data_IF_445994234820
#
_entry.id   IF_445994234820
#
_cell.length_a   1.000
_cell.length_b   1.000
_cell.length_c   1.000
_cell.angle_alpha   90.00
_cell.angle_beta   90.00
_cell.angle_gamma   90.00
#
_symmetry.space_group_name_H-M   'P 1'
#
loop_
_entity.id
_entity.type
_entity.pdbx_description
1 polymer ?
#
# COMPACT_ATOMS: atom_id res chain seq x y z
N UNK A 1 4.68 -9.83 6.43
CA UNK A 1 4.94 -8.89 5.07
C UNK A 1 4.52 -9.45 3.43
N UNK A 2 5.16 -10.68 3.70
CA UNK A 2 5.68 -11.65 2.29
C UNK A 2 4.60 -11.51 1.26
N UNK A 3 2.95 -12.07 1.58
CA UNK A 3 1.84 -11.60 0.63
C UNK A 3 1.38 -10.29 0.15
N UNK A 4 1.74 -9.64 0.94
CA UNK A 4 1.37 -7.98 0.57
C UNK A 4 2.66 -7.28 -0.38
N UNK A 5 3.95 -7.76 0.02
CA UNK A 5 4.99 -7.44 -0.68
C UNK A 5 5.18 -7.75 -1.99
N UNK A 6 4.59 -9.25 -2.39
CA UNK A 6 3.80 -10.05 -3.56
C UNK A 6 3.29 -8.77 -4.10
N UNK A 7 2.12 -9.14 -3.56
CA UNK A 7 1.08 -8.32 -4.63
C UNK A 7 1.34 -6.65 -5.27
N UNK A 8 1.79 -6.22 -3.82
CA UNK A 8 2.15 -5.05 -4.67
C UNK A 8 3.73 -4.91 -5.64
N UNK A 9 4.76 -5.69 -5.53
CA UNK A 9 5.61 -5.85 -7.08
C UNK A 9 4.50 -6.15 -8.07
N UNK A 10 3.40 -7.29 -7.98
CA UNK A 10 2.90 -7.58 -8.85
C UNK A 10 2.17 -6.40 -9.48
N UNK A 11 1.82 -5.74 -8.60
CA UNK A 11 0.95 -4.11 -9.08
C UNK A 11 1.96 -2.95 -9.96
N UNK A 12 3.32 -3.41 -9.56
CA UNK A 12 3.80 -2.41 -10.13
C UNK A 12 4.67 -2.70 -11.56
N UNK A 13 4.64 -3.89 -11.30
CA UNK A 13 4.94 -4.85 -12.53
C UNK A 13 3.67 -4.48 -13.75
N UNK A 14 2.59 -4.50 -13.37
CA UNK A 14 1.38 -4.31 -14.20
C UNK A 14 1.34 -2.80 -14.68
N UNK A 15 2.22 -2.09 -13.66
CA UNK A 15 2.27 -0.68 -14.08
C UNK A 15 1.04 0.01 -13.28
N UNK A 16 0.54 -0.58 -12.51
CA UNK A 16 -0.55 0.18 -11.33
C UNK A 16 -0.03 -0.08 -9.55
N UNK A 17 1.46 0.63 -9.90
CA UNK A 17 1.46 0.81 -8.56
C UNK A 17 1.29 1.85 -8.10
N UNK A 18 0.83 2.28 -6.24
CA UNK A 18 0.13 3.98 -6.05
C UNK A 18 1.12 4.40 -5.99
N UNK A 19 1.27 5.83 -6.29
CA UNK A 19 1.64 6.82 -5.90
C UNK A 19 2.46 6.93 -4.51
N UNK A 20 3.33 6.91 -3.76
CA UNK A 20 3.94 7.24 -2.58
C UNK A 20 4.68 8.02 -2.36
N UNK A 21 5.44 8.51 -2.97
CA UNK A 21 6.10 9.82 -2.54
C UNK A 21 5.64 11.49 -2.47
N UNK A 22 4.34 11.66 -3.44
CA UNK A 22 3.69 12.63 -2.62
C UNK A 22 2.57 12.65 -3.22
N UNK A 23 1.68 13.61 -2.48
CA UNK A 23 0.28 13.79 -2.83
C UNK A 23 -0.45 14.11 -4.22
N UNK A 24 -1.22 13.02 -4.98
CA UNK A 24 -1.09 12.84 -5.59
C UNK A 24 -2.45 13.72 -6.67
N UNK A 25 -2.50 14.86 -5.39
CA UNK A 25 -3.30 15.52 -6.01
C UNK A 25 -2.39 17.38 -6.30
N UNK A 26 -1.69 17.28 -5.19
CA UNK A 26 -0.70 19.26 -5.16
C UNK A 26 0.29 18.64 -5.08
N UNK A 27 0.74 17.60 -5.04
CA UNK A 27 2.53 17.28 -5.12
C UNK A 27 2.92 17.83 -3.65
N UNK A 28 2.55 17.82 -3.14
CA UNK A 28 3.20 17.69 -1.69
C UNK A 28 3.61 16.65 -0.85
N UNK A 29 5.05 16.84 -0.61
CA UNK A 29 5.84 15.93 -0.66
C UNK A 29 5.38 15.05 1.44
N UNK A 30 5.34 15.81 2.32
CA UNK A 30 5.09 15.49 3.59
C UNK A 30 4.03 16.37 4.44
N UNK A 31 3.34 16.16 5.04
CA UNK A 31 3.33 14.73 5.56
C UNK A 31 1.97 14.10 4.57
N UNK A 32 1.99 12.83 4.41
CA UNK A 32 0.86 12.32 3.56
C UNK A 32 0.03 11.44 4.80
N UNK A 33 -1.27 11.32 4.47
CA UNK A 33 -1.83 11.01 5.68
C UNK A 33 -2.87 10.03 5.55
N UNK A 34 -3.28 10.12 4.11
CA UNK A 34 -4.33 9.28 3.51
C UNK A 34 -4.29 8.32 1.75
N UNK A 35 -4.35 7.20 1.77
CA UNK A 35 -4.30 6.96 0.85
C UNK A 35 -5.64 6.48 -0.31
N UNK A 36 -6.02 6.78 -1.63
CA UNK A 36 -6.90 6.50 -2.31
C UNK A 36 -6.69 5.79 -3.45
N UNK A 37 -7.03 4.82 -4.03
CA UNK A 37 -6.42 3.88 -4.79
C UNK A 37 -7.20 4.33 -6.34
N UNK A 38 -8.20 5.21 -6.43
CA UNK A 38 -9.03 5.68 -7.19
C UNK A 38 -8.17 6.68 -8.17
N UNK A 39 -7.59 7.39 -7.03
CA UNK A 39 -6.97 9.07 -7.66
C UNK A 39 -5.24 8.05 -7.56
N UNK A 40 -4.83 7.01 -7.27
CA UNK A 40 -3.92 6.17 -7.64
C UNK A 40 -2.28 6.75 -6.83
N UNK A 41 -2.88 6.78 -5.69
CA UNK A 41 -1.75 7.30 -4.16
C UNK A 41 -2.04 7.71 -3.14
N UNK A 42 -1.46 8.42 -2.30
CA UNK A 42 -1.40 8.91 -1.46
C UNK A 42 -1.68 10.56 -1.44
N UNK A 43 -1.90 11.22 -0.14
CA UNK A 43 -2.65 12.30 -0.27
C UNK A 43 -2.11 13.05 1.55
N UNK A 44 -2.29 14.40 1.02
CA UNK A 44 -1.88 15.10 2.30
C UNK A 44 -2.81 15.45 2.72
N UNK A 45 -3.16 15.95 4.33
CA UNK A 45 -4.26 16.40 4.83
C UNK A 45 -5.14 17.32 4.26
N UNK A 46 -4.79 18.26 3.37
CA UNK A 46 -5.52 19.20 3.03
C UNK A 46 -6.29 18.72 1.46
N UNK A 47 -5.40 17.56 0.90
CA UNK A 47 -6.04 16.88 0.00
C UNK A 47 -7.07 15.15 0.47
N UNK A 48 -6.61 15.23 1.82
CA UNK A 48 -7.59 13.73 2.31
C UNK A 48 -8.78 13.69 1.97
N UNK A 49 -8.36 12.42 1.47
CA UNK A 49 -9.97 11.42 1.08
C UNK A 49 -9.17 9.64 1.03
N UNK A 50 -10.42 9.43 0.81
CA UNK A 50 -10.11 7.39 1.06
C UNK A 50 -10.28 7.17 2.44
N UNK A 51 -8.78 6.01 2.68
CA UNK A 51 -8.43 5.80 3.67
C UNK A 51 -7.34 6.42 4.81
N UNK A 52 -7.44 6.23 5.78
CA UNK A 52 -6.00 6.96 6.75
C UNK A 52 -4.89 5.84 6.79
N UNK A 53 -3.58 6.50 6.41
CA UNK A 53 -2.65 5.71 6.32
C UNK A 53 -1.55 6.26 7.41
N UNK A 54 -0.79 5.70 7.88
CA UNK A 54 0.27 5.63 8.85
C UNK A 54 1.33 5.90 7.53
N UNK A 55 2.92 7.15 8.41
CA UNK A 55 3.82 7.26 7.45
C UNK A 55 4.42 6.08 7.62
N UNK A 56 4.68 5.04 8.59
CA UNK A 56 4.88 3.70 9.00
C UNK A 56 4.97 2.84 7.67
N UNK A 57 3.46 2.66 7.75
CA UNK A 57 2.78 1.57 6.50
C UNK A 57 3.20 2.55 4.91
N UNK A 58 3.32 3.76 4.94
CA UNK A 58 3.49 4.15 3.30
C UNK A 58 5.28 3.84 3.53
N UNK A 59 6.20 4.26 4.50
CA UNK A 59 7.53 3.53 4.39
C UNK A 59 7.61 2.15 4.05
N UNK A 60 6.64 1.36 4.47
CA UNK A 60 7.26 0.06 4.59
C UNK A 60 6.81 -0.48 2.49
N UNK A 61 5.69 0.65 2.26
CA UNK A 61 5.16 0.09 1.02
C UNK A 61 6.34 0.73 -0.17
N UNK A 62 6.66 2.46 0.22
CA UNK A 62 8.43 2.43 -0.37
C UNK A 62 9.11 1.98 -0.73
N UNK A 63 9.65 0.94 0.69
CA UNK A 63 10.69 -0.17 0.57
C UNK A 63 10.35 -1.13 0.07
N UNK A 64 9.23 -1.92 -0.20
CA UNK A 64 9.33 -3.21 -0.82
C UNK A 64 8.97 -2.77 -2.83
N UNK A 65 8.66 -1.42 -3.19
CA UNK A 65 8.78 -1.19 -4.52
C UNK A 65 9.99 -0.47 -4.80
N UNK A 66 11.00 -0.14 -3.75
CA UNK A 66 11.79 0.55 -3.78
C UNK A 66 13.57 0.28 -3.70
N UNK A 67 13.09 -1.65 -3.91
CA UNK A 67 14.68 -2.42 -3.57
C UNK A 67 14.89 -2.70 -2.29
N UNK A 68 14.07 -2.37 -1.23
CA UNK A 68 14.20 -2.54 0.23
C UNK A 68 13.76 -3.24 0.61
N UNK A 69 13.34 -5.05 0.24
CA UNK A 69 12.50 -5.62 0.57
C UNK A 69 13.08 -6.51 1.83
N UNK A 70 14.37 -6.68 2.14
CA UNK A 70 14.78 -6.86 2.99
C UNK A 70 14.50 -6.48 4.83
N UNK A 71 14.57 -4.93 4.72
CA UNK A 71 13.93 -4.54 5.34
C UNK A 71 12.69 -4.17 5.72
N UNK A 72 11.51 -3.76 4.87
CA UNK A 72 10.59 -4.59 4.82
C UNK A 72 9.74 -5.85 5.54
N UNK A 73 10.27 -6.69 4.78
CA UNK A 73 10.23 -8.35 5.59
C UNK A 73 10.29 -8.31 7.05
N UNK A 74 11.61 -7.25 7.63
CA UNK A 74 12.18 -7.18 9.06
C UNK A 74 11.02 -6.14 9.64
N UNK A 75 10.10 -6.13 9.32
CA UNK A 75 9.56 -5.28 10.14
C UNK A 75 8.77 -6.05 10.91
N UNK A 76 7.98 -5.85 12.26
CA UNK A 76 7.55 -7.15 12.69
C UNK A 76 6.27 -6.53 14.08
N UNK A 77 6.17 -5.40 13.58
CA UNK A 77 4.74 -4.43 14.42
C UNK A 77 3.73 -5.01 13.56
N UNK A 78 3.08 -5.31 14.39
CA UNK A 78 1.51 -5.69 14.14
C UNK A 78 0.50 -4.87 13.79
N UNK A 79 0.33 -3.88 13.99
CA UNK A 79 -0.55 -2.70 13.54
C UNK A 79 0.10 -2.12 12.32
N UNK A 80 0.97 -2.28 11.74
CA UNK A 80 1.58 -1.97 10.31
C UNK A 80 1.70 -3.12 9.68
N UNK A 81 1.94 -4.14 9.94
CA UNK A 81 1.64 -5.36 8.80
C UNK A 81 0.03 -5.32 8.68
N UNK A 82 -0.98 -5.40 9.56
CA UNK A 82 -2.08 -5.48 9.37
C UNK A 82 -2.25 -4.25 8.29
N UNK A 83 -2.22 -2.56 8.48
CA UNK A 83 -2.35 -1.47 7.91
C UNK A 83 -2.28 -2.00 6.00
N UNK A 84 -0.47 -2.22 6.12
CA UNK A 84 0.25 -2.89 4.50
C UNK A 84 -0.83 -3.79 4.03
N UNK A 85 -1.12 -4.68 4.28
CA UNK A 85 -1.72 -6.06 3.96
C UNK A 85 -3.25 -5.63 3.22
N UNK A 86 -3.89 -4.37 4.47
CA UNK A 86 -5.46 -3.93 3.99
C UNK A 86 -5.19 -2.77 2.80
N UNK A 87 -4.29 -2.36 2.74
CA UNK A 87 -3.84 -1.32 1.70
C UNK A 87 -4.06 -1.88 0.61
N UNK A 88 -2.89 -2.84 0.48
CA UNK A 88 -2.39 -3.70 -0.70
C UNK A 88 -3.59 -4.53 -0.86
N UNK A 89 -4.23 -4.90 -0.61
CA UNK A 89 -5.51 -5.75 -0.94
C UNK A 89 -6.46 -5.45 -1.13
N UNK A 90 -6.73 -4.00 -0.78
CA UNK A 90 -7.66 -2.90 -1.61
C UNK A 90 -7.32 -2.52 -2.63
N UNK A 91 -6.08 -2.09 -2.96
CA UNK A 91 -5.16 -1.83 -4.15
C UNK A 91 -5.83 -3.12 -5.35
N UNK A 92 -5.23 -4.38 -4.57
CA UNK A 92 -5.65 -5.46 -5.92
C UNK A 92 -6.70 -5.54 -6.33
N UNK A 93 -7.87 -5.56 -5.37
CA UNK A 93 -9.35 -5.66 -5.54
C UNK A 93 -9.85 -4.47 -6.17
N UNK A 94 -9.38 -3.79 -5.98
CA UNK A 94 -9.86 -2.41 -7.04
C UNK A 94 -9.38 -2.79 -8.69
N UNK A 95 -8.16 -3.08 -8.66
CA UNK A 95 -8.27 -3.19 -10.06
C UNK A 95 -8.01 -4.58 -10.65
N UNK A 96 -8.56 -5.18 -10.36
CA UNK A 96 -9.24 -6.66 -10.12
C UNK A 96 -10.89 -6.32 -10.74
N UNK A 97 -11.32 -5.41 -10.18
CA UNK A 97 -12.82 -5.23 -10.15
C UNK A 97 -13.91 -6.44 -9.63
N UNK A 98 -12.88 -7.24 -8.42
CA UNK A 98 -13.71 -8.33 -7.88
C UNK A 98 -12.39 -8.78 -6.87
N UNK A 99 -13.57 -9.33 -5.85
CA UNK A 99 -12.70 -10.05 -4.26
C UNK A 99 -11.63 -10.94 -4.60
N UNK A 100 -10.68 -11.10 -3.88
CA UNK A 100 -9.59 -12.10 -3.42
C UNK A 100 -10.33 -13.14 -2.90
N UNK A 101 -10.81 -14.25 -3.52
CA UNK A 101 -11.07 -15.61 -2.73
C UNK A 101 -9.97 -16.10 -2.44
N UNK A 102 -9.20 -16.59 -2.90
CA UNK A 102 -7.75 -16.82 -1.72
C UNK A 102 -7.17 -16.66 -0.74
N UNK A 103 -7.48 -15.19 -0.79
CA UNK A 103 -7.35 -14.85 0.81
C UNK A 103 -7.12 -15.85 2.07
N UNK A 104 -8.36 -16.32 2.39
CA UNK A 104 -8.69 -17.42 2.84
C UNK A 104 -7.91 -18.44 3.35
N UNK A 105 -6.85 -18.98 2.41
CA UNK A 105 -5.81 -19.71 2.28
C UNK A 105 -4.86 -19.51 2.50
N UNK A 106 -3.99 -17.88 2.87
CA UNK A 106 -3.03 -17.30 3.10
C UNK A 106 -2.95 -16.78 4.34
N UNK A 107 -3.88 -16.59 4.92
CA UNK A 107 -4.66 -16.39 5.96
C UNK A 107 -4.48 -17.00 7.37
N UNK A 108 -4.27 -18.23 6.60
CA UNK A 108 -3.90 -19.75 7.75
C UNK A 108 -2.90 -20.75 7.79
N UNK A 109 -1.89 -20.14 7.58
CA UNK A 109 -0.65 -20.54 7.86
C UNK A 109 0.32 -20.29 8.73
#
# INVERSE_FOLDING_TARGET
LVVPAFLLKLLAHEGLAPQLDGCVRCGADEPLVAVDIGEGGVLCPDCRRGRAVSSSAIAVMRAVLGGGLSGALAVTDPAVCAEVDGVVTSAVEYHLERRLRSRRVLDGS
#
